data_IF_199436152186
#
_entry.id   IF_199436152186
#
_cell.length_a   1.000
_cell.length_b   1.000
_cell.length_c   1.000
_cell.angle_alpha   90.00
_cell.angle_beta   90.00
_cell.angle_gamma   90.00
#
_symmetry.space_group_name_H-M   'P 1'
#
loop_
_entity.id
_entity.type
_entity.pdbx_description
1 polymer ?
#
# COMPACT_ATOMS: atom_id res chain seq x y z
N UNK A 1 64.57 -41.28 59.06
CA UNK A 1 63.79 -42.43 59.73
C UNK A 1 62.41 -42.42 59.27
N UNK A 2 61.76 -43.34 58.61
CA UNK A 2 61.79 -44.67 58.69
C UNK A 2 60.54 -44.88 57.21
N UNK A 3 60.55 -45.28 56.20
CA UNK A 3 60.03 -46.67 55.71
C UNK A 3 58.61 -46.84 55.84
N UNK A 4 58.23 -46.74 54.11
CA UNK A 4 57.60 -47.70 53.24
C UNK A 4 56.01 -48.34 53.79
N UNK A 5 55.66 -48.46 52.40
CA UNK A 5 54.60 -49.70 52.93
C UNK A 5 53.32 -49.43 51.44
N UNK A 6 53.63 -49.59 50.69
CA UNK A 6 52.74 -49.65 48.93
C UNK A 6 51.85 -50.62 49.45
N UNK A 7 50.66 -51.05 48.85
CA UNK A 7 49.49 -51.84 48.93
C UNK A 7 48.65 -51.69 47.55
N UNK A 8 48.44 -52.46 47.19
CA UNK A 8 47.65 -52.46 45.51
C UNK A 8 46.52 -52.74 45.82
N UNK A 9 45.46 -52.02 45.97
CA UNK A 9 44.08 -52.63 45.60
C UNK A 9 43.61 -52.28 44.25
N UNK A 10 43.17 -53.82 43.31
CA UNK A 10 42.57 -53.65 42.45
C UNK A 10 41.50 -53.30 42.66
N UNK A 11 40.23 -52.41 41.87
CA UNK A 11 39.29 -52.05 42.18
C UNK A 11 38.49 -52.61 40.70
N UNK A 12 37.71 -53.93 39.97
CA UNK A 12 37.12 -54.14 39.07
C UNK A 12 35.95 -53.03 38.71
N UNK A 13 35.65 -52.14 37.50
CA UNK A 13 34.94 -51.02 37.02
C UNK A 13 33.60 -52.42 36.86
N UNK A 14 32.84 -52.36 36.92
CA UNK A 14 31.77 -53.08 36.65
C UNK A 14 31.29 -51.71 35.55
N UNK A 15 31.55 -51.99 34.10
CA UNK A 15 30.70 -50.96 33.26
C UNK A 15 28.90 -51.24 32.70
N UNK A 16 28.17 -50.93 33.82
CA UNK A 16 26.79 -51.19 33.62
C UNK A 16 26.31 -50.03 32.61
N UNK A 17 26.12 -50.75 31.13
CA UNK A 17 25.73 -49.82 29.92
C UNK A 17 24.71 -49.83 29.97
N UNK A 18 23.99 -48.64 30.41
CA UNK A 18 22.55 -48.20 30.65
C UNK A 18 22.09 -47.75 28.67
N UNK A 19 21.38 -48.12 27.95
CA UNK A 19 21.15 -47.95 26.68
C UNK A 19 19.79 -46.85 27.29
N UNK A 20 20.46 -45.59 27.15
CA UNK A 20 18.86 -44.51 27.55
C UNK A 20 17.78 -44.74 25.56
N UNK A 21 17.00 -45.15 25.44
CA UNK A 21 16.36 -45.26 24.20
C UNK A 21 15.69 -43.73 24.67
N UNK A 22 16.60 -43.08 23.53
CA UNK A 22 15.86 -42.08 22.92
C UNK A 22 14.48 -42.01 22.15
N UNK A 23 13.19 -42.12 22.92
CA UNK A 23 11.80 -42.00 22.38
C UNK A 23 12.22 -40.58 21.22
N UNK A 24 11.90 -41.25 19.68
CA UNK A 24 12.52 -39.69 18.85
C UNK A 24 10.71 -39.81 18.79
N UNK A 25 9.78 -38.78 19.32
CA UNK A 25 8.59 -38.23 19.41
C UNK A 25 8.87 -37.53 18.14
N UNK A 26 8.36 -38.16 16.90
CA UNK A 26 7.90 -37.48 15.94
C UNK A 26 6.56 -36.41 16.19
N UNK A 27 6.65 -36.05 16.65
CA UNK A 27 5.27 -35.16 16.66
C UNK A 27 5.56 -34.26 15.47
N UNK A 28 4.42 -34.77 14.65
CA UNK A 28 3.92 -33.91 13.46
C UNK A 28 3.17 -32.52 13.67
N UNK A 29 4.22 -31.89 14.40
CA UNK A 29 3.51 -30.54 14.80
C UNK A 29 3.80 -29.94 13.56
N UNK A 30 3.10 -29.59 12.38
CA UNK A 30 3.05 -28.16 12.03
C UNK A 30 4.00 -27.01 13.37
N UNK A 31 5.34 -26.67 12.43
CA UNK A 31 5.90 -25.64 13.18
C UNK A 31 5.08 -24.57 13.28
N UNK A 32 4.08 -24.09 13.72
CA UNK A 32 4.13 -22.99 13.69
C UNK A 32 4.36 -21.59 13.74
N UNK A 33 4.99 -21.30 12.68
CA UNK A 33 6.09 -20.38 12.24
C UNK A 33 5.23 -18.91 11.92
N UNK A 34 5.92 -18.29 12.86
CA UNK A 34 5.74 -17.06 13.49
C UNK A 34 5.71 -15.77 12.35
N UNK A 35 4.59 -15.61 11.71
CA UNK A 35 4.66 -14.50 10.48
C UNK A 35 4.79 -13.46 11.13
N UNK A 36 5.94 -13.05 10.63
CA UNK A 36 6.03 -11.75 10.85
C UNK A 36 6.16 -10.61 9.59
N UNK A 37 5.02 -8.99 10.00
CA UNK A 37 4.48 -8.47 9.35
C UNK A 37 5.64 -7.06 9.10
N UNK A 38 6.59 -6.47 8.10
CA UNK A 38 7.22 -5.24 8.29
C UNK A 38 6.14 -4.29 8.10
N UNK A 39 6.99 -3.04 8.78
CA UNK A 39 6.51 -1.55 8.43
C UNK A 39 7.92 -0.46 8.35
N UNK A 40 7.76 -0.22 7.55
CA UNK A 40 8.45 1.23 7.52
C UNK A 40 8.00 2.13 7.91
N UNK A 41 8.88 3.40 8.10
CA UNK A 41 9.33 4.71 9.27
C UNK A 41 7.50 5.66 8.49
N UNK A 42 6.61 4.82 8.57
CA UNK A 42 5.59 5.88 8.32
C UNK A 42 4.13 5.14 8.76
N UNK A 43 3.42 6.45 9.44
CA UNK A 43 2.12 6.01 9.93
C UNK A 43 0.81 4.56 9.05
N UNK A 44 1.24 5.21 7.73
CA UNK A 44 0.49 4.64 6.72
C UNK A 44 1.08 3.06 6.68
N UNK A 45 2.25 2.81 6.60
CA UNK A 45 3.16 1.59 6.73
C UNK A 45 2.58 1.11 8.24
N UNK A 46 3.26 1.10 9.06
CA UNK A 46 2.71 0.80 10.62
C UNK A 46 1.07 0.03 10.48
N UNK A 47 0.07 0.72 9.94
CA UNK A 47 -1.14 0.72 10.27
C UNK A 47 -1.77 0.09 9.20
N UNK A 48 -1.11 -0.62 8.28
CA UNK A 48 -1.48 -1.52 7.07
C UNK A 48 -0.90 -2.98 7.43
N UNK A 49 0.27 -2.58 8.01
CA UNK A 49 1.55 -3.58 9.07
C UNK A 49 0.36 -4.57 10.21
N UNK A 50 -0.66 -3.47 11.05
CA UNK A 50 -0.93 -4.02 12.25
C UNK A 50 -2.65 -4.61 10.99
N UNK A 51 -3.66 -4.25 10.72
CA UNK A 51 -4.74 -4.89 9.86
C UNK A 51 -3.99 -6.26 9.50
N UNK A 52 -2.72 -6.29 8.33
CA UNK A 52 -2.47 -7.64 7.90
C UNK A 52 -2.43 -8.38 9.31
N UNK A 53 -1.34 -7.89 10.39
CA UNK A 53 -0.79 -8.94 11.29
C UNK A 53 -2.10 -9.42 12.22
N UNK A 54 -2.82 -9.02 13.10
CA UNK A 54 -4.34 -8.69 13.28
C UNK A 54 -5.12 -9.82 12.31
N UNK A 55 -5.47 -9.77 11.30
CA UNK A 55 -5.98 -10.40 10.38
C UNK A 55 -5.83 -11.52 9.82
N UNK A 56 -4.45 -11.81 9.85
CA UNK A 56 -3.53 -13.30 9.90
C UNK A 56 -3.85 -14.08 11.52
N UNK A 57 -3.65 -13.21 12.39
CA UNK A 57 -4.19 -13.72 13.66
C UNK A 57 -5.13 -14.16 13.70
N UNK A 58 -6.25 -13.83 13.61
CA UNK A 58 -7.12 -14.26 13.29
C UNK A 58 -7.77 -15.72 12.79
N UNK A 59 -6.71 -16.31 11.76
CA UNK A 59 -6.97 -17.45 11.30
C UNK A 59 -5.82 -18.55 12.26
N UNK A 60 -5.60 -18.05 13.47
CA UNK A 60 -5.00 -18.82 14.00
C UNK A 60 -3.31 -18.84 13.93
N UNK A 61 -2.55 -17.96 13.65
CA UNK A 61 -1.41 -17.76 13.31
C UNK A 61 -1.46 -17.30 14.32
N UNK A 62 0.54 -17.21 14.99
CA UNK A 62 1.07 -16.21 15.21
C UNK A 62 1.83 -15.48 14.45
N UNK A 63 1.69 -13.93 14.64
CA UNK A 63 1.41 -12.98 14.07
C UNK A 63 2.91 -11.68 14.86
N UNK A 64 3.27 -10.95 14.41
CA UNK A 64 4.39 -9.72 14.99
C UNK A 64 4.11 -8.98 14.40
N UNK A 65 4.58 -7.75 14.31
CA UNK A 65 4.75 -6.70 13.75
C UNK A 65 6.11 -6.48 14.15
N UNK A 66 7.12 -6.05 12.98
CA UNK A 66 8.11 -5.23 12.80
C UNK A 66 8.22 -4.26 12.47
N UNK A 67 7.84 -3.28 12.93
CA UNK A 67 7.94 -1.58 12.73
C UNK A 67 9.30 -0.76 12.45
N UNK A 68 9.08 0.40 12.00
CA UNK A 68 10.63 1.14 12.19
C UNK A 68 11.62 0.62 11.47
N UNK A 69 11.12 -0.24 10.38
CA UNK A 69 12.13 -0.83 9.43
C UNK A 69 12.68 -0.22 8.18
N UNK A 70 12.89 1.18 8.42
CA UNK A 70 13.45 2.43 7.24
C UNK A 70 12.59 2.22 6.48
N UNK A 71 13.53 2.76 5.30
CA UNK A 71 12.77 3.34 3.98
C UNK A 71 12.31 2.18 2.99
N UNK A 72 11.39 2.44 2.10
CA UNK A 72 11.28 1.08 1.42
C UNK A 72 12.26 -0.19 1.08
N UNK A 73 13.66 0.71 0.92
CA UNK A 73 14.76 -0.17 0.18
C UNK A 73 15.34 -1.30 1.90
N UNK A 74 14.90 -0.43 2.92
CA UNK A 74 14.98 -1.56 4.13
C UNK A 74 14.44 -2.47 4.09
N UNK A 75 13.10 -2.28 4.22
CA UNK A 75 12.00 -3.24 4.65
C UNK A 75 12.02 -4.37 3.59
N UNK A 76 12.05 -3.81 2.20
CA UNK A 76 12.21 -4.97 1.22
C UNK A 76 13.53 -5.64 1.13
N UNK A 77 15.01 -5.27 2.03
CA UNK A 77 15.85 -5.85 1.85
C UNK A 77 15.82 -6.88 3.36
N UNK A 78 14.88 -6.40 3.77
CA UNK A 78 14.19 -7.54 5.40
C UNK A 78 13.28 -8.58 4.62
N UNK A 79 12.67 -8.25 3.56
CA UNK A 79 11.37 -9.08 2.96
C UNK A 79 12.66 -10.48 2.22
N UNK A 80 13.76 -9.77 1.15
CA UNK A 80 14.52 -10.46 1.01
C UNK A 80 15.47 -11.29 1.91
N UNK A 81 15.70 -11.00 2.87
CA UNK A 81 16.83 -11.85 4.00
C UNK A 81 15.58 -12.90 4.70
N UNK A 82 14.09 -12.48 4.41
CA UNK A 82 13.41 -13.38 5.41
C UNK A 82 13.21 -13.32 7.00
N UNK A 83 13.81 -11.92 7.64
CA UNK A 83 13.03 -11.62 8.01
C UNK A 83 12.26 -10.74 8.61
N UNK A 84 11.45 -10.68 7.64
CA UNK A 84 10.25 -10.21 7.51
C UNK A 84 9.24 -11.08 6.30
N UNK A 85 8.14 -11.08 6.89
CA UNK A 85 7.37 -12.63 5.57
C UNK A 85 6.67 -11.90 4.46
N UNK A 86 5.74 -10.53 5.27
CA UNK A 86 4.84 -9.98 4.41
C UNK A 86 5.03 -8.37 5.08
N UNK A 87 4.64 -7.78 3.79
CA UNK A 87 4.82 -6.08 4.33
C UNK A 87 3.71 -5.21 3.18
N UNK A 88 2.89 -4.35 3.87
CA UNK A 88 2.08 -3.58 3.06
C UNK A 88 2.33 -2.72 2.56
N UNK A 89 2.21 -2.28 0.94
CA UNK A 89 2.70 -1.50 0.33
C UNK A 89 1.83 -0.85 -1.03
N UNK A 90 2.15 0.38 -1.50
CA UNK A 90 1.21 0.64 -2.78
C UNK A 90 1.67 0.35 -4.32
N UNK A 91 0.54 -0.09 -5.11
CA UNK A 91 1.33 -1.08 -6.31
C UNK A 91 2.08 -0.45 -7.37
N UNK A 92 1.55 0.98 -7.68
CA UNK A 92 2.35 2.01 -8.27
C UNK A 92 3.60 2.31 -7.98
N UNK A 93 3.96 2.54 -6.56
CA UNK A 93 5.44 3.14 -6.12
C UNK A 93 6.01 1.51 -6.17
N UNK A 94 5.34 0.25 -5.74
CA UNK A 94 6.37 -0.53 -6.42
C UNK A 94 6.65 -1.40 -7.67
N UNK A 95 5.43 -1.16 -8.41
CA UNK A 95 5.81 -1.45 -9.74
C UNK A 95 7.12 0.00 -9.96
N UNK A 96 6.85 0.96 -9.86
CA UNK A 96 8.24 1.84 -10.08
C UNK A 96 9.64 1.36 -9.36
N UNK A 97 9.37 0.68 -8.58
CA UNK A 97 10.79 0.30 -7.79
C UNK A 97 11.43 -1.01 -8.06
N UNK A 98 10.63 -1.86 -9.09
CA UNK A 98 11.18 -3.47 -9.17
C UNK A 98 11.19 -2.92 -11.34
N UNK A 99 10.73 -2.26 -11.61
CA UNK A 99 10.37 -1.38 -13.10
C UNK A 99 10.35 -0.28 -13.26
N UNK A 100 11.56 0.62 -13.49
CA UNK A 100 12.06 2.48 -13.69
C UNK A 100 11.34 2.51 -14.77
N UNK A 101 10.88 1.98 -15.67
CA UNK A 101 10.69 2.08 -17.37
C UNK A 101 9.22 1.71 -17.10
N UNK A 102 8.44 1.39 -16.19
CA UNK A 102 7.11 1.20 -16.40
C UNK A 102 6.30 2.45 -16.72
N UNK A 103 5.33 1.98 -17.75
CA UNK A 103 4.28 2.87 -18.12
C UNK A 103 2.89 2.68 -17.78
N UNK A 104 2.60 1.47 -17.50
CA UNK A 104 1.27 1.62 -16.84
C UNK A 104 0.45 2.32 -15.94
N UNK A 105 -0.31 3.37 -16.11
CA UNK A 105 -1.08 3.76 -15.01
C UNK A 105 -2.56 3.64 -14.60
N UNK A 106 -3.36 3.20 -14.96
CA UNK A 106 -4.25 2.78 -14.81
C UNK A 106 -4.61 1.22 -14.07
N UNK A 107 -5.56 1.27 -13.08
CA UNK A 107 -5.71 -0.27 -12.45
C UNK A 107 -5.97 -1.09 -13.21
N UNK A 108 -6.51 -2.42 -13.06
CA UNK A 108 -7.02 -3.18 -13.77
C UNK A 108 -8.30 -3.29 -14.46
N UNK A 109 -8.27 -2.60 -15.56
CA UNK A 109 -10.10 -2.98 -16.31
C UNK A 109 -11.23 -3.45 -15.71
N UNK A 110 -11.13 -4.44 -14.91
CA UNK A 110 -12.02 -5.14 -14.15
C UNK A 110 -12.89 -4.18 -13.00
N UNK A 111 -11.39 -3.21 -12.35
CA UNK A 111 -11.52 -2.16 -11.07
C UNK A 111 -12.26 -1.02 -11.65
N UNK A 112 -11.61 -0.61 -13.20
CA UNK A 112 -11.83 0.22 -14.09
C UNK A 112 -13.45 0.70 -14.13
N UNK A 113 -14.23 -0.83 -14.48
CA UNK A 113 -15.61 -1.04 -14.45
C UNK A 113 -16.46 -0.56 -13.13
N UNK A 114 -15.56 -1.23 -12.16
CA UNK A 114 -16.08 -1.55 -10.73
C UNK A 114 -16.81 0.32 -10.22
N UNK A 115 -15.80 0.45 -10.32
CA UNK A 115 -15.97 2.08 -9.78
C UNK A 115 -16.45 3.11 -10.74
N UNK A 116 -16.76 2.61 -11.59
CA UNK A 116 -17.27 3.46 -12.69
C UNK A 116 -19.13 3.30 -12.58
N UNK A 117 -18.88 1.99 -12.57
CA UNK A 117 -20.72 1.57 -12.12
C UNK A 117 -21.07 1.77 -10.63
N UNK A 118 -20.32 1.79 -9.74
CA UNK A 118 -20.67 2.42 -8.19
C UNK A 118 -20.90 3.89 -8.36
N UNK A 119 -20.38 4.65 -9.66
CA UNK A 119 -20.56 5.81 -9.50
C UNK A 119 -22.15 6.17 -10.00
N UNK A 120 -22.39 5.38 -11.08
CA UNK A 120 -23.97 5.49 -11.79
C UNK A 120 -25.03 4.66 -10.75
N UNK A 121 -24.69 3.76 -9.89
CA UNK A 121 -25.54 3.14 -8.80
C UNK A 121 -26.15 4.03 -7.80
N UNK A 122 -25.33 5.57 -7.74
CA UNK A 122 -25.72 6.10 -6.82
C UNK A 122 -27.08 7.32 -7.36
N UNK A 123 -27.49 7.18 -8.88
CA UNK A 123 -28.25 7.94 -8.93
C UNK A 123 -29.76 7.02 -9.27
N UNK A 124 -30.86 6.68 -8.64
CA UNK A 124 -32.08 6.16 -8.63
C UNK A 124 -32.87 6.23 -9.88
N UNK A 125 -32.30 4.88 -10.76
CA UNK A 125 -33.48 4.36 -11.41
C UNK A 125 -33.19 4.20 -13.32
N UNK A 126 -32.56 3.29 -13.71
CA UNK A 126 -33.28 2.81 -14.77
C UNK A 126 -32.45 1.82 -15.15
N UNK A 127 -33.19 0.26 -15.20
CA UNK A 127 -32.67 -0.68 -15.58
C UNK A 127 -31.95 -0.99 -16.97
N UNK A 128 -30.89 -1.21 -17.84
CA UNK A 128 -31.02 -1.20 -19.10
C UNK A 128 -30.26 -2.67 -19.23
N UNK A 129 -30.30 -4.12 -20.26
CA UNK A 129 -29.34 -5.15 -19.93
C UNK A 129 -28.33 -4.67 -20.73
N UNK A 130 -27.59 -6.15 -20.11
CA UNK A 130 -25.91 -5.71 -20.67
C UNK A 130 -25.47 -5.54 -22.12
N UNK A 131 -24.84 -5.19 -22.65
CA UNK A 131 -24.27 -5.58 -23.80
C UNK A 131 -23.20 -6.59 -23.85
N UNK A 132 -23.38 -7.76 -24.74
CA UNK A 132 -22.25 -8.84 -24.97
C UNK A 132 -20.89 -8.36 -25.42
N UNK A 133 -20.12 -8.96 -24.81
CA UNK A 133 -18.67 -8.43 -25.35
C UNK A 133 -18.35 -8.63 -27.27
N UNK A 134 -18.42 -7.89 -27.48
CA UNK A 134 -17.57 -7.91 -28.92
C UNK A 134 -16.18 -7.33 -29.23
N UNK A 135 -15.27 -8.55 -29.33
CA UNK A 135 -14.23 -8.36 -29.46
C UNK A 135 -14.03 -7.71 -30.79
N UNK A 136 -13.45 -5.57 -30.66
CA UNK A 136 -12.95 -4.99 -32.03
C UNK A 136 -11.53 -5.49 -31.95
N UNK A 137 -11.14 -5.97 -32.91
CA UNK A 137 -9.26 -6.55 -33.04
C UNK A 137 -8.84 -4.84 -33.54
N UNK A 138 -8.13 -4.16 -32.30
CA UNK A 138 -7.47 -3.00 -32.81
C UNK A 138 -7.14 -1.54 -31.41
N UNK A 139 -7.45 -2.45 -30.32
CA UNK A 139 -7.16 -1.84 -29.03
C UNK A 139 -6.17 -2.64 -28.67
N UNK A 140 -5.38 -1.72 -28.42
CA UNK A 140 -3.93 -2.15 -27.55
C UNK A 140 -4.57 -1.71 -26.18
N UNK A 141 -5.20 -3.08 -25.46
CA UNK A 141 -5.24 -3.08 -23.72
C UNK A 141 -4.37 -2.29 -23.27
N UNK A 142 -4.38 -1.17 -22.75
CA UNK A 142 -3.54 -0.70 -21.75
C UNK A 142 -3.15 -2.21 -20.77
N UNK A 143 -2.00 -2.09 -20.18
CA UNK A 143 -1.44 -3.26 -19.45
C UNK A 143 -1.57 -2.19 -18.30
N UNK A 144 -1.91 -2.89 -17.36
CA UNK A 144 -2.29 -2.35 -16.04
C UNK A 144 -1.75 -2.58 -14.75
N UNK A 145 -1.33 -1.01 -13.91
CA UNK A 145 -0.42 -1.40 -12.97
C UNK A 145 -0.17 -3.04 -12.37
N UNK A 146 -1.53 -3.61 -12.15
CA UNK A 146 -1.17 -4.73 -11.36
C UNK A 146 -0.66 -6.09 -12.29
N UNK A 147 -1.14 -6.00 -13.68
CA UNK A 147 -0.67 -7.20 -14.57
C UNK A 147 1.10 -6.30 -15.09
N UNK A 148 1.29 -5.44 -14.86
CA UNK A 148 2.53 -4.83 -15.16
C UNK A 148 3.56 -4.81 -13.69
N UNK A 149 2.88 -4.94 -12.67
CA UNK A 149 3.90 -4.97 -11.52
C UNK A 149 3.71 -6.54 -10.95
N UNK A 150 2.78 -7.45 -11.49
CA UNK A 150 3.06 -8.95 -11.40
C UNK A 150 4.05 -9.41 -11.85
N UNK A 151 4.65 -9.27 -13.15
CA UNK A 151 5.48 -9.75 -14.24
C UNK A 151 6.62 -8.72 -14.21
N UNK A 152 7.28 -7.24 -13.03
CA UNK A 152 7.98 -7.00 -12.31
C UNK A 152 8.97 -7.79 -11.20
N UNK A 153 8.09 -8.44 -10.78
CA UNK A 153 8.24 -8.88 -9.59
C UNK A 153 9.44 -9.83 -9.36
N UNK A 154 10.25 -9.46 -8.64
CA UNK A 154 11.84 -10.45 -8.33
C UNK A 154 11.11 -11.59 -7.88
N UNK A 155 12.14 -12.40 -8.17
CA UNK A 155 11.92 -14.44 -7.80
C UNK A 155 11.74 -14.62 -6.69
N UNK A 156 11.16 -15.03 -6.44
CA UNK A 156 10.78 -15.18 -4.81
C UNK A 156 9.77 -14.70 -3.90
N UNK A 157 9.12 -13.54 -5.09
CA UNK A 157 8.41 -12.58 -4.37
C UNK A 157 7.04 -13.03 -4.78
N UNK A 158 6.22 -12.67 -4.30
CA UNK A 158 4.56 -12.47 -4.62
C UNK A 158 3.76 -11.04 -4.02
N UNK A 159 2.92 -10.96 -4.50
CA UNK A 159 1.43 -10.37 -4.64
C UNK A 159 0.53 -10.68 -4.23
N UNK A 160 -0.77 -10.52 -3.61
CA UNK A 160 -2.31 -10.98 -3.14
C UNK A 160 -3.24 -10.05 -3.89
N UNK A 161 -4.16 -10.26 -3.99
CA UNK A 161 -4.92 -9.18 -4.06
C UNK A 161 -5.05 -7.80 -4.03
N UNK A 162 -5.32 -6.93 -4.69
CA UNK A 162 -4.82 -5.71 -4.49
C UNK A 162 -6.42 -5.30 -3.60
N UNK A 163 -6.18 -4.02 -2.80
CA UNK A 163 -7.23 -3.34 -2.54
C UNK A 163 -7.91 -2.04 -3.10
N UNK A 164 -8.35 -2.48 -4.55
CA UNK A 164 -9.64 -2.30 -5.11
C UNK A 164 -9.92 -0.62 -5.17
N UNK A 165 -10.35 -0.77 -3.71
CA UNK A 165 -11.68 0.70 -3.16
C UNK A 165 -10.77 1.31 -3.15
N UNK A 166 -8.81 1.27 -2.53
CA UNK A 166 -8.11 2.30 -2.49
C UNK A 166 -7.46 2.87 -3.40
N UNK A 167 -7.16 4.64 -3.45
CA UNK A 167 -6.48 4.89 -4.34
C UNK A 167 -5.74 6.04 -3.95
N UNK A 168 -4.26 5.86 -3.38
CA UNK A 168 -3.70 7.04 -2.76
C UNK A 168 -2.59 7.21 -3.66
N UNK A 169 -3.40 7.86 -5.54
CA UNK A 169 -2.16 8.61 -6.28
C UNK A 169 -2.60 9.70 -5.65
N UNK A 170 -1.65 10.45 -6.72
CA UNK A 170 -1.11 12.11 -6.86
C UNK A 170 -2.87 12.73 -7.08
N UNK A 171 -3.56 13.74 -6.65
CA UNK A 171 -4.89 14.55 -6.54
C UNK A 171 -4.88 15.53 -7.22
N UNK A 172 -5.26 15.91 -8.04
CA UNK A 172 -5.16 17.78 -8.19
C UNK A 172 -6.54 17.96 -7.90
N UNK A 173 -6.40 19.34 -7.15
CA UNK A 173 -7.65 19.74 -6.64
C UNK A 173 -7.93 21.44 -7.06
N UNK A 174 -9.16 21.67 -6.96
CA UNK A 174 -8.82 23.42 -7.17
C UNK A 174 -9.35 23.86 -5.84
N UNK A 175 -8.86 25.38 -6.04
CA UNK A 175 -8.94 26.42 -4.79
C UNK A 175 -10.77 26.38 -5.03
N UNK A 176 -11.37 26.73 -3.68
CA UNK A 176 -12.62 26.73 -3.96
C UNK A 176 -13.68 28.30 -4.30
N UNK A 177 -12.57 28.95 -4.75
CA UNK A 177 -12.63 30.39 -4.99
C UNK A 177 -12.72 30.62 -7.02
N UNK A 178 -11.86 28.99 -7.59
CA UNK A 178 -11.52 28.99 -8.64
C UNK A 178 -12.94 28.98 -9.87
N UNK A 179 -13.93 28.62 -8.79
CA UNK A 179 -15.39 28.19 -10.23
C UNK A 179 -15.27 27.49 -11.73
N UNK A 180 -14.15 26.29 -11.30
CA UNK A 180 -13.82 25.88 -12.40
C UNK A 180 -14.09 24.05 -12.87
N UNK A 181 -14.32 23.43 -13.55
CA UNK A 181 -15.05 22.37 -13.44
C UNK A 181 -14.17 21.06 -12.97
N UNK A 182 -14.57 20.55 -12.13
CA UNK A 182 -14.05 19.33 -11.02
C UNK A 182 -13.56 18.15 -11.95
N UNK A 183 -13.62 18.01 -13.53
CA UNK A 183 -13.03 16.63 -14.48
C UNK A 183 -11.80 16.85 -14.71
N UNK A 184 -10.59 16.52 -15.13
CA UNK A 184 -10.02 16.74 -15.83
C UNK A 184 -10.01 17.07 -17.49
N UNK A 185 -11.06 16.44 -17.76
CA UNK A 185 -11.07 16.65 -19.67
C UNK A 185 -12.01 18.05 -19.48
N UNK A 186 -12.33 18.29 -18.62
CA UNK A 186 -13.30 19.83 -19.01
C UNK A 186 -12.56 20.86 -18.44
N UNK A 187 -11.52 20.85 -17.66
CA UNK A 187 -10.73 21.16 -17.25
C UNK A 187 -9.47 22.00 -17.86
N UNK A 188 -8.85 20.86 -19.01
CA UNK A 188 -7.78 21.33 -19.96
C UNK A 188 -8.15 22.20 -20.72
N UNK A 189 -9.46 22.97 -21.38
CA UNK A 189 -9.44 24.32 -22.03
C UNK A 189 -8.84 25.55 -21.02
N UNK A 190 -8.79 24.91 -20.31
CA UNK A 190 -8.70 26.15 -18.97
C UNK A 190 -6.82 26.54 -18.44
N UNK A 191 -5.99 25.40 -18.66
CA UNK A 191 -4.95 24.92 -18.34
C UNK A 191 -3.60 25.85 -18.37
N UNK A 192 -4.04 27.04 -19.56
CA UNK A 192 -2.91 27.88 -19.56
C UNK A 192 -3.30 28.92 -19.00
N UNK A 193 -4.74 29.35 -17.94
CA UNK A 193 -4.56 30.25 -17.71
C UNK A 193 -4.13 30.26 -15.69
N UNK A 194 -4.33 28.50 -15.54
CA UNK A 194 -4.12 28.51 -14.35
C UNK A 194 -3.15 28.49 -13.60
N UNK A 195 -3.01 29.05 -12.23
CA UNK A 195 -1.73 28.98 -11.28
C UNK A 195 -1.55 27.71 -10.66
N UNK A 196 -1.28 26.76 -10.76
CA UNK A 196 -1.03 25.60 -10.39
C UNK A 196 -0.02 25.27 -9.52
N UNK A 197 0.06 24.71 -8.58
CA UNK A 197 1.03 24.73 -6.75
C UNK A 197 0.95 22.78 -7.13
N UNK A 198 2.28 23.19 -6.64
CA UNK A 198 2.98 21.31 -7.08
C UNK A 198 3.14 20.92 -5.61
N UNK A 199 2.74 20.01 -4.77
CA UNK A 199 3.70 19.48 -3.66
C UNK A 199 4.79 19.03 -4.15
N UNK A 200 5.95 18.47 -3.10
CA UNK A 200 7.02 17.87 -3.50
C UNK A 200 7.44 17.16 -2.11
N UNK A 201 6.92 17.52 -1.30
CA UNK A 201 7.14 16.78 0.41
C UNK A 201 7.04 15.57 0.24
N UNK A 202 7.54 14.88 1.72
CA UNK A 202 7.12 13.46 2.06
C UNK A 202 5.67 13.76 3.07
N UNK A 203 5.14 14.57 3.68
CA UNK A 203 3.85 14.99 4.73
C UNK A 203 2.99 13.95 4.72
N UNK A 204 2.20 13.35 3.62
CA UNK A 204 1.27 12.22 3.50
C UNK A 204 2.01 10.92 3.43
N UNK A 205 2.96 10.64 2.76
CA UNK A 205 3.41 9.34 2.90
C UNK A 205 5.47 9.51 2.89
N UNK A 206 5.55 9.82 3.99
CA UNK A 206 7.12 9.34 3.79
C UNK A 206 7.77 8.87 3.64
N UNK A 207 7.57 7.00 3.03
CA UNK A 207 8.07 6.35 2.35
C UNK A 207 8.43 6.47 0.66
N UNK A 208 7.41 7.56 0.08
CA UNK A 208 7.23 7.97 -1.29
C UNK A 208 8.25 8.42 -1.90
N UNK A 209 8.73 8.70 -2.69
CA UNK A 209 9.55 9.43 -3.34
C UNK A 209 8.81 10.47 -3.69
N UNK A 210 9.30 11.83 -3.60
CA UNK A 210 9.04 13.27 -3.98
C UNK A 210 8.57 12.89 -5.00
N UNK A 211 7.76 13.88 -6.06
CA UNK A 211 7.32 13.54 -7.27
C UNK A 211 8.26 14.77 -8.16
N UNK A 212 9.36 14.44 -8.96
CA UNK A 212 9.52 15.46 -9.98
C UNK A 212 8.04 16.25 -10.82
N UNK A 213 7.72 17.68 -10.79
CA UNK A 213 7.15 18.71 -11.40
C UNK A 213 7.13 18.51 -12.63
N UNK A 214 7.71 18.43 -13.57
CA UNK A 214 7.88 18.21 -15.06
C UNK A 214 7.41 16.28 -15.38
N UNK A 215 8.43 15.94 -14.97
CA UNK A 215 7.97 14.01 -15.28
C UNK A 215 6.60 13.62 -14.58
N UNK A 216 6.56 13.78 -13.65
CA UNK A 216 5.62 13.03 -12.34
C UNK A 216 3.85 13.94 -12.62
N UNK A 217 4.14 15.23 -12.80
CA UNK A 217 3.20 16.64 -13.09
C UNK A 217 2.79 16.63 -14.11
N UNK A 218 3.52 17.61 -14.62
CA UNK A 218 3.77 18.87 -15.93
C UNK A 218 3.07 17.54 -17.02
N UNK A 219 3.67 16.94 -17.47
CA UNK A 219 4.04 15.97 -18.60
C UNK A 219 2.57 15.10 -19.18
N UNK A 220 2.38 14.26 -17.25
CA UNK A 220 1.26 13.30 -17.43
C UNK A 220 -0.32 14.23 -18.10
N UNK A 221 -0.30 15.66 -17.31
CA UNK A 221 -1.67 16.35 -17.72
C UNK A 221 -1.70 16.74 -18.78
N UNK A 222 -0.65 17.05 -19.34
CA UNK A 222 -0.12 16.93 -20.56
C UNK A 222 -0.85 16.11 -21.56
N UNK A 223 0.25 14.90 -21.31
CA UNK A 223 0.13 13.52 -22.11
C UNK A 223 -1.64 13.01 -22.58
N UNK A 224 -2.26 13.00 -21.15
CA UNK A 224 -3.37 12.19 -20.76
C UNK A 224 -4.51 13.59 -21.56
N UNK A 225 -4.33 14.74 -21.18
CA UNK A 225 -5.76 15.86 -21.51
C UNK A 225 -5.69 16.70 -21.98
N UNK A 226 -4.19 16.95 -22.97
CA UNK A 226 -3.72 18.15 -23.15
C UNK A 226 -4.10 19.64 -22.61
N UNK A 227 -3.43 19.37 -21.24
CA UNK A 227 -3.90 20.44 -20.21
C UNK A 227 -2.36 21.10 -19.96
N UNK A 228 -1.97 21.84 -20.69
CA UNK A 228 -1.36 22.90 -20.89
C UNK A 228 -0.45 24.02 -20.09
N UNK A 229 -0.15 23.34 -19.06
CA UNK A 229 0.05 24.47 -17.46
C UNK A 229 1.13 25.57 -17.62
N UNK A 230 0.97 27.10 -17.72
CA UNK A 230 2.36 27.52 -18.30
C UNK A 230 2.48 28.33 -16.95
N UNK A 231 2.34 28.25 -15.82
CA UNK A 231 2.72 29.22 -14.53
C UNK A 231 2.48 27.42 -13.71
N UNK A 232 3.43 27.24 -12.48
CA UNK A 232 3.65 26.25 -11.81
C UNK A 232 4.19 27.33 -10.32
N UNK A 233 4.03 26.48 -9.20
CA UNK A 233 4.84 27.12 -8.01
C UNK A 233 4.97 25.59 -7.35
N UNK A 234 6.12 25.27 -6.92
CA UNK A 234 6.38 24.33 -6.09
C UNK A 234 6.33 24.80 -4.29
N UNK A 235 5.68 23.89 -3.99
CA UNK A 235 5.36 23.58 -2.33
C UNK A 235 6.10 22.55 -1.55
N UNK A 236 6.98 22.34 -0.39
CA UNK A 236 7.36 21.72 -0.01
C UNK A 236 6.78 20.81 1.53
N UNK A 237 5.67 20.90 1.03
CA UNK A 237 4.22 20.25 1.87
C UNK A 237 2.92 20.17 1.41
N UNK A 238 2.40 19.43 1.42
CA UNK A 238 1.02 19.35 1.05
C UNK A 238 0.11 19.96 2.00
N UNK A 239 0.13 20.46 3.01
CA UNK A 239 0.10 21.33 4.23
C UNK A 239 0.11 22.61 3.54
N UNK A 240 1.33 23.23 3.08
CA UNK A 240 1.61 24.57 2.51
C UNK A 240 0.63 24.63 1.16
N UNK A 241 1.13 23.77 0.08
CA UNK A 241 0.25 23.88 -0.91
C UNK A 241 -1.36 24.06 -0.35
N UNK A 242 -1.63 22.95 0.51
CA UNK A 242 -3.79 23.08 0.69
C UNK A 242 -3.96 25.25 0.98
N UNK A 243 -2.81 25.34 2.26
CA UNK A 243 -2.80 26.94 2.71
C UNK A 243 -2.94 27.65 1.53
N UNK A 244 -2.39 27.62 0.43
CA UNK A 244 -2.29 28.70 -0.81
C UNK A 244 -3.82 28.27 -1.83
N UNK A 245 -4.22 27.14 -2.00
CA UNK A 245 -5.72 27.00 -2.05
C UNK A 245 -6.54 27.75 -1.25
N UNK A 246 -6.68 27.29 -0.26
CA UNK A 246 -7.52 28.38 0.44
C UNK A 246 -7.13 29.92 0.62
N UNK A 247 -6.26 30.36 0.12
CA UNK A 247 -6.23 31.69 0.72
C UNK A 247 -6.02 32.25 -1.03
N UNK A 248 -6.20 31.53 -1.79
CA UNK A 248 -6.04 31.60 -3.21
C UNK A 248 -5.19 32.35 -4.06
N UNK A 249 -3.73 32.06 -3.78
CA UNK A 249 -2.44 32.06 -4.32
C UNK A 249 -2.34 31.56 -5.38
N UNK A 250 -3.00 30.03 -5.21
CA UNK A 250 -2.91 29.09 -6.99
C UNK A 250 -4.21 28.60 -6.88
N UNK A 251 -4.57 28.81 -8.18
CA UNK A 251 -6.00 28.22 -8.81
C UNK A 251 -6.36 26.87 -8.26
N UNK A 252 -5.68 25.50 -8.66
CA UNK A 252 -5.35 24.65 -8.56
C UNK A 252 -4.15 23.94 -7.92
N UNK A 253 -4.44 22.64 -7.44
CA UNK A 253 -2.62 21.66 -6.78
C UNK A 253 -2.67 20.79 -6.88
N UNK A 254 -1.96 19.78 -7.35
CA UNK A 254 -1.44 18.47 -7.37
C UNK A 254 -0.73 18.00 -5.80
N UNK A 255 -1.40 16.91 -4.99
CA UNK A 255 -1.19 16.45 -4.15
C UNK A 255 -0.18 15.67 -4.18
N UNK A 256 0.88 14.94 -3.36
CA UNK A 256 1.56 13.54 -3.24
C UNK A 256 0.71 12.53 -3.13
N UNK A 257 -0.61 12.97 -2.63
CA UNK A 257 -1.37 11.54 -2.10
C UNK A 257 -2.82 12.02 -2.75
N UNK A 258 -3.89 11.41 -2.24
CA UNK A 258 -5.25 11.11 -1.63
C UNK A 258 -5.24 12.64 -0.70
N UNK A 259 -5.98 13.88 -1.26
CA UNK A 259 -6.49 14.85 -0.19
C UNK A 259 -7.00 14.06 1.35
N UNK A 260 -7.68 13.24 0.93
CA UNK A 260 -8.26 12.66 2.08
C UNK A 260 -7.50 12.48 3.55
N UNK A 261 -5.88 12.15 2.90
CA UNK A 261 -4.60 12.04 4.09
C UNK A 261 -4.10 12.88 4.75
N UNK A 262 -4.67 14.38 3.93
CA UNK A 262 -4.45 15.54 4.31
C UNK A 262 -5.15 15.98 5.73
N UNK A 263 -4.18 16.36 6.69
CA UNK A 263 -4.74 16.76 8.18
C UNK A 263 -6.13 17.59 8.00
N UNK A 264 -7.37 17.02 8.96
CA UNK A 264 -8.86 17.59 8.50
C UNK A 264 -9.14 17.56 7.14
N UNK A 265 -8.20 16.22 6.39
CA UNK A 265 -9.21 15.87 5.27
C UNK A 265 -9.05 16.96 3.93
N UNK A 266 -10.13 16.68 2.83
CA UNK A 266 -9.80 17.60 1.97
C UNK A 266 -10.45 19.13 2.06
N UNK A 267 -11.63 19.13 3.25
CA UNK A 267 -12.05 20.30 3.49
C UNK A 267 -13.08 20.68 1.84
N UNK A 268 -12.96 21.87 2.14
CA UNK A 268 -13.73 23.10 0.68
C UNK A 268 -12.69 22.71 -0.58
N UNK A 269 -11.99 22.22 -1.00
CA UNK A 269 -10.92 21.23 -2.46
C UNK A 269 -12.08 20.97 -3.07
N UNK A 270 -12.19 21.15 -4.10
CA UNK A 270 -12.81 20.40 -4.94
C UNK A 270 -11.62 19.50 -5.76
N UNK A 271 -12.13 18.10 -5.28
CA UNK A 271 -11.07 16.95 -6.58
C UNK A 271 -11.49 16.87 -7.81
N UNK A 272 -10.43 16.69 -8.51
CA UNK A 272 -10.57 16.90 -9.93
C UNK A 272 -10.53 15.11 -10.55
N UNK A 273 -11.51 15.04 -10.60
CA UNK A 273 -11.35 13.33 -11.57
C UNK A 273 -10.38 13.72 -12.29
N UNK A 274 -9.62 12.22 -12.35
CA UNK A 274 -9.00 11.94 -13.47
C UNK A 274 -9.19 10.49 -13.76
N UNK A 275 -10.42 10.30 -14.59
CA UNK A 275 -10.98 8.74 -15.01
C UNK A 275 -9.74 8.11 -16.06
N UNK A 276 -8.36 9.26 -17.15
CA UNK A 276 -8.19 8.45 -18.06
C UNK A 276 -6.40 8.43 -17.09
N UNK A 277 -6.60 8.34 -15.77
CA UNK A 277 -4.98 8.11 -15.13
C UNK A 277 -3.96 8.96 -15.92
N UNK A 278 -4.06 10.13 -15.60
CA UNK A 278 -2.28 11.10 -15.74
C UNK A 278 -1.69 10.73 -14.32
N UNK A 279 -2.11 10.16 -13.03
CA UNK A 279 -1.48 10.10 -12.20
C UNK A 279 -1.26 8.60 -12.02
N UNK A 280 -0.39 7.82 -11.51
CA UNK A 280 -0.43 6.44 -11.28
C UNK A 280 -1.31 5.58 -10.23
N UNK A 281 -2.31 4.46 -10.62
CA UNK A 281 -2.62 4.22 -9.43
C UNK A 281 -1.89 4.03 -8.39
N UNK A 282 -2.45 4.05 -7.13
CA UNK A 282 -1.98 3.76 -6.05
C UNK A 282 -2.46 2.80 -4.95
N UNK A 283 -2.80 1.62 -5.27
CA UNK A 283 -3.87 0.72 -4.54
C UNK A 283 -2.65 -0.24 -3.50
N UNK A 284 -3.37 -0.42 -2.63
CA UNK A 284 -2.79 -0.73 -0.79
C UNK A 284 -3.11 -2.36 -1.59
N UNK A 285 -1.71 -2.89 -1.55
CA UNK A 285 -1.06 -4.24 -1.90
C UNK A 285 0.12 -4.79 -0.42
N UNK A 286 -0.23 -6.04 -0.39
CA UNK A 286 0.40 -6.97 0.52
C UNK A 286 1.37 -7.91 -0.15
N UNK A 287 2.73 -7.48 0.15
CA UNK A 287 4.31 -8.14 -1.07
C UNK A 287 4.75 -9.50 0.33
N UNK A 288 4.55 -9.94 -0.29
CA UNK A 288 5.31 -11.38 0.60
C UNK A 288 6.22 -12.71 -0.62
N UNK A 289 6.81 -12.72 0.78
CA UNK A 289 7.67 -13.92 0.05
C UNK A 289 7.03 -15.09 -0.43
N UNK A 290 7.52 -15.95 -1.65
CA UNK A 290 6.66 -16.51 -2.20
C UNK A 290 6.03 -18.00 -1.42
N UNK A 291 5.61 -18.38 -1.68
CA UNK A 291 4.68 -20.01 -0.75
C UNK A 291 4.76 -19.62 1.18
N UNK A 292 5.28 -18.25 1.41
CA UNK A 292 5.51 -17.99 3.30
C UNK A 292 3.65 -17.94 3.88
N UNK A 293 2.71 -17.58 3.10
CA UNK A 293 1.45 -18.12 3.40
C UNK A 293 1.02 -19.29 3.08
N UNK A 294 -0.18 -19.87 3.72
CA UNK A 294 -1.11 -20.82 2.49
C UNK A 294 -2.12 -19.95 2.12
N UNK A 295 -3.06 -21.04 1.55
CA UNK A 295 -4.44 -20.62 0.74
C UNK A 295 -5.20 -19.34 1.78
N UNK A 296 -5.15 -20.14 2.87
CA UNK A 296 -6.77 -19.46 4.05
C UNK A 296 -5.93 -18.41 4.47
N UNK A 297 -4.76 -18.09 5.08
CA UNK A 297 -3.93 -16.73 4.85
C UNK A 297 -3.74 -15.79 4.02
N UNK A 298 -3.47 -15.81 2.86
CA UNK A 298 -3.77 -15.19 1.51
C UNK A 298 -5.55 -15.27 1.51
N UNK A 299 -6.60 -15.83 1.39
CA UNK A 299 -7.67 -15.26 1.37
C UNK A 299 -8.21 -14.55 2.67
N UNK A 300 -7.45 -14.21 3.27
CA UNK A 300 -7.74 -13.38 5.02
C UNK A 300 -7.23 -12.15 4.11
N UNK A 301 -6.24 -12.16 3.86
CA UNK A 301 -5.70 -10.45 2.90
C UNK A 301 -6.00 -10.39 1.85
N UNK A 302 -7.18 -11.35 1.22
CA UNK A 302 -7.68 -10.46 0.04
C UNK A 302 -9.16 -10.27 0.52
N UNK A 303 -9.57 -10.73 1.38
CA UNK A 303 -10.49 -9.86 2.31
C UNK A 303 -10.51 -8.80 2.55
N UNK A 304 -9.53 -8.57 3.52
CA UNK A 304 -9.19 -7.01 4.15
C UNK A 304 -9.00 -6.18 2.82
N UNK A 305 -8.43 -6.83 1.58
CA UNK A 305 -8.20 -5.84 0.74
C UNK A 305 -9.73 -5.81 -0.09
N UNK A 306 -10.47 -6.28 -0.39
CA UNK A 306 -11.65 -6.07 -0.76
C UNK A 306 -12.67 -5.14 0.07
N UNK A 307 -12.62 -5.05 1.45
CA UNK A 307 -13.05 -4.51 2.50
C UNK A 307 -12.31 -2.66 2.57
N UNK A 308 -11.29 -2.92 2.48
CA UNK A 308 -10.26 -1.35 2.72
C UNK A 308 -10.76 -0.19 2.01
N UNK A 309 -10.97 0.96 2.21
CA UNK A 309 -11.69 1.65 1.06
C UNK A 309 -10.53 3.18 0.75
N UNK A 310 -10.35 4.12 0.29
CA UNK A 310 -9.51 5.17 0.73
C UNK A 310 -9.59 6.00 1.73
N UNK A 311 -11.69 6.05 1.96
CA UNK A 311 -11.91 7.15 2.76
C UNK A 311 -11.69 6.40 4.28
N UNK A 312 -11.84 4.57 4.49
CA UNK A 312 -11.46 4.09 5.61
C UNK A 312 -10.13 4.47 5.95
N UNK A 313 -9.11 3.83 5.11
CA UNK A 313 -7.85 4.05 5.23
C UNK A 313 -7.14 5.39 5.57
N UNK A 314 -8.04 6.64 5.07
CA UNK A 314 -7.60 8.31 5.48
C UNK A 314 -7.80 8.17 6.96
N UNK A 315 -8.99 7.83 7.17
CA UNK A 315 -9.99 8.15 8.41
C UNK A 315 -8.69 7.19 9.62
N UNK A 316 -8.72 6.00 9.34
CA UNK A 316 -7.34 5.22 10.31
C UNK A 316 -6.44 6.39 10.68
N UNK A 317 -5.67 6.49 9.87
CA UNK A 317 -4.78 7.41 9.28
C UNK A 317 -4.39 8.69 10.18
N UNK A 318 -5.79 9.26 10.10
CA UNK A 318 -6.34 10.48 10.48
C UNK A 318 -6.23 10.22 12.19
N UNK A 319 -6.76 9.34 12.50
CA UNK A 319 -6.73 8.69 13.86
C UNK A 319 -5.44 8.33 14.85
N UNK A 320 -4.64 7.64 13.76
CA UNK A 320 -3.42 7.56 14.74
C UNK A 320 -2.23 8.67 14.61
N UNK A 321 -2.49 9.40 13.29
CA UNK A 321 -1.61 10.38 13.20
C UNK A 321 -2.03 11.72 13.80
N UNK A 322 -2.82 12.45 13.64
CA UNK A 322 -3.79 13.34 14.46
C UNK A 322 -4.49 13.33 16.13
N UNK A 323 -4.85 12.01 15.89
CA UNK A 323 -5.69 11.77 17.57
C UNK A 323 -4.61 11.16 18.06
N UNK A 324 -3.67 11.07 17.55
CA UNK A 324 -2.52 10.15 18.72
C UNK A 324 -3.06 8.51 19.34
N UNK A 325 -4.34 7.82 18.47
CA UNK A 325 -4.53 6.86 19.00
C UNK A 325 -3.56 5.57 18.74
N UNK A 326 -3.24 4.56 19.00
CA UNK A 326 -2.41 3.35 19.15
C UNK A 326 -2.65 2.92 17.82
N UNK A 327 -1.91 2.65 16.91
CA UNK A 327 -2.15 1.64 15.26
C UNK A 327 -3.01 0.34 15.98
N UNK A 328 -2.07 -0.62 16.51
CA UNK A 328 -2.59 -1.87 17.03
C UNK A 328 -4.27 -1.46 17.52
N UNK A 329 -5.10 -0.97 17.75
CA UNK A 329 -6.08 -0.68 18.45
C UNK A 329 -7.22 0.33 17.52
N UNK A 330 -6.77 1.08 16.39
CA UNK A 330 -7.08 1.15 15.19
C UNK A 330 -7.65 0.34 14.40
N UNK A 331 -6.36 -0.53 14.71
CA UNK A 331 -6.52 -1.65 13.37
C UNK A 331 -7.58 -3.03 13.68
N UNK A 332 -7.92 -2.99 15.22
CA UNK A 332 -8.95 -4.04 15.72
C UNK A 332 -10.04 -3.34 15.69
N UNK A 333 -10.41 -2.46 15.80
CA UNK A 333 -11.63 -1.30 15.79
C UNK A 333 -11.92 -1.67 14.33
N UNK A 334 -11.19 -1.42 13.51
CA UNK A 334 -11.63 -1.64 11.98
C UNK A 334 -11.95 -2.78 11.26
N UNK A 335 -10.97 -3.83 12.00
CA UNK A 335 -11.06 -5.30 11.78
C UNK A 335 -12.46 -5.91 12.43
N UNK A 336 -12.86 -5.19 13.42
CA UNK A 336 -14.02 -6.20 14.31
C UNK A 336 -15.72 -5.22 13.57
N UNK A 337 -15.28 -4.29 13.28
CA UNK A 337 -16.39 -3.26 12.58
C UNK A 337 -16.80 -4.33 10.87
N UNK A 338 -15.46 -4.79 10.69
CA UNK A 338 -15.90 -5.39 8.89
C UNK A 338 -15.60 -6.68 8.77
N UNK A 339 -16.17 -7.41 10.45
CA UNK A 339 -16.08 -8.98 10.80
C UNK A 339 -14.94 -9.68 9.93
N UNK A 340 -14.07 -9.21 10.24
CA UNK A 340 -12.57 -9.82 9.50
C UNK A 340 -11.40 -10.24 10.40
#
# INVERSE_FOLDING_TARGET
>A
MGTAGSVRAAARVLLAATVAAVAVACSNGTEDTTITVGAGDSVQSRLIAEIYAQALARTGAHTVVRDRLGQRADYLAALDAGTVTVVGDTSGDLLRTFDSSATATAPDDAVAQDVADHRTTSAPGTSASAPSASDTPGEVRSVSVATQLSRSLPEGLAVSDIADATDLRAQLALAPAAHLPAAAKALAPHCGELSLGIATGHELDPLRTPPDPQRDVLTPLHETYGCDITRHTVFGSDSELRQALLDGRVDAGVFTSAVELLPGGAGDLAVVADPDYAFRAQNVIPLMRQGALDQDRIKKLNHVAGELTTADFAALIRRVRDGHESAPDVARGWLDEHAL
#
